data_IF_873435547403
#
_entry.id   IF_873435547403
#
_cell.length_a   1.000
_cell.length_b   1.000
_cell.length_c   1.000
_cell.angle_alpha   90.00
_cell.angle_beta   90.00
_cell.angle_gamma   90.00
#
_symmetry.space_group_name_H-M   'P 1'
#
loop_
_entity.id
_entity.type
_entity.pdbx_description
1 polymer ?
#
# COMPACT_ATOMS: atom_id res chain seq x y z
N UNK A 1 0.16 -24.05 9.14
CA UNK A 1 1.16 -22.72 9.10
C UNK A 1 1.58 -23.05 8.08
N UNK A 2 1.84 -21.62 7.22
CA UNK A 2 3.00 -21.47 5.97
C UNK A 2 3.97 -20.86 7.10
N UNK A 3 4.96 -21.48 6.54
CA UNK A 3 6.65 -20.48 6.87
C UNK A 3 6.61 -19.45 6.88
N UNK A 4 7.47 -18.90 7.60
CA UNK A 4 7.73 -16.91 7.39
C UNK A 4 8.52 -16.66 5.94
N UNK A 5 9.23 -17.48 5.56
CA UNK A 5 9.93 -17.37 4.23
C UNK A 5 8.55 -17.38 3.19
N UNK A 6 7.77 -18.20 3.08
CA UNK A 6 6.93 -18.14 2.10
C UNK A 6 5.96 -17.00 2.64
N UNK A 7 5.64 -16.19 4.03
CA UNK A 7 4.65 -15.14 4.12
C UNK A 7 5.42 -13.55 3.80
N UNK A 8 7.22 -14.12 3.97
CA UNK A 8 7.79 -12.40 3.38
C UNK A 8 7.47 -12.68 1.70
N UNK A 9 7.76 -13.56 1.21
CA UNK A 9 7.05 -13.67 -0.38
C UNK A 9 6.07 -13.22 -0.98
N UNK A 10 5.44 -13.56 -0.32
CA UNK A 10 4.08 -13.27 -0.58
C UNK A 10 3.54 -11.81 -0.49
N UNK A 11 3.78 -11.38 0.84
CA UNK A 11 3.61 -9.72 1.16
C UNK A 11 4.43 -9.24 -0.05
N UNK A 12 5.72 -9.54 -0.05
CA UNK A 12 6.54 -8.67 -1.00
C UNK A 12 5.90 -8.96 -2.61
N UNK A 13 5.22 -9.88 -3.10
CA UNK A 13 5.05 -9.79 -4.15
C UNK A 13 3.76 -9.53 -4.39
N UNK A 14 3.02 -9.37 -3.49
CA UNK A 14 1.38 -8.02 -3.41
C UNK A 14 2.08 -7.37 -3.24
N UNK A 15 2.94 -6.27 -2.98
CA UNK A 15 3.53 -4.84 -3.13
C UNK A 15 3.86 -4.52 -4.18
N UNK A 16 4.25 -5.66 -4.73
CA UNK A 16 5.36 -5.00 -6.16
C UNK A 16 3.98 -5.29 -7.18
N UNK A 17 3.26 -6.31 -6.80
CA UNK A 17 1.91 -6.20 -8.21
C UNK A 17 1.09 -4.64 -7.93
N UNK A 18 1.09 -4.55 -6.57
CA UNK A 18 0.12 -3.19 -6.46
C UNK A 18 1.12 -1.83 -6.98
N UNK A 19 2.28 -2.08 -6.88
CA UNK A 19 3.32 -0.85 -7.28
C UNK A 19 2.93 -1.05 -8.91
N UNK A 20 3.02 -1.92 -9.71
CA UNK A 20 2.90 -1.88 -10.85
C UNK A 20 1.44 -1.53 -11.23
N UNK A 21 0.53 -1.44 -10.85
CA UNK A 21 -0.73 -0.93 -10.99
C UNK A 21 -0.48 0.26 -11.44
N UNK A 22 0.50 1.38 -10.68
CA UNK A 22 0.54 2.50 -10.62
C UNK A 22 2.12 3.04 -11.34
N UNK A 23 2.72 2.07 -12.01
CA UNK A 23 4.23 2.37 -12.78
C UNK A 23 4.56 2.42 -14.10
N UNK A 24 3.14 1.83 -14.79
CA UNK A 24 3.06 2.08 -16.60
C UNK A 24 2.06 1.74 -16.96
N UNK A 25 2.07 1.51 -18.54
CA UNK A 25 1.02 1.72 -18.71
C UNK A 25 0.15 0.28 -19.18
N UNK A 26 0.93 -0.70 -18.36
CA UNK A 26 0.24 -2.23 -18.88
C UNK A 26 -0.68 -3.13 -16.99
N UNK A 27 -0.27 -1.83 -16.11
CA UNK A 27 -0.59 -2.19 -15.00
C UNK A 27 -1.84 -2.51 -14.79
N UNK A 28 -3.38 -1.76 -14.63
CA UNK A 28 -4.23 -2.09 -14.43
C UNK A 28 -4.93 -3.27 -15.27
N UNK A 29 -4.56 -3.76 -16.29
CA UNK A 29 -4.50 -4.54 -17.59
C UNK A 29 -4.55 -5.85 -16.72
N UNK A 30 -3.16 -6.07 -15.78
CA UNK A 30 -3.15 -7.09 -14.56
C UNK A 30 -4.24 -7.41 -13.69
N UNK A 31 -5.01 -6.54 -13.28
CA UNK A 31 -6.43 -6.81 -12.63
C UNK A 31 -7.63 -6.92 -13.52
N UNK A 32 -7.35 -6.90 -15.10
CA UNK A 32 -8.64 -7.00 -16.32
C UNK A 32 -9.30 -5.82 -16.88
N UNK A 33 -8.37 -4.44 -16.88
CA UNK A 33 -8.95 -3.18 -16.82
C UNK A 33 -8.00 -2.64 -18.06
N UNK A 34 -7.74 -3.42 -19.22
CA UNK A 34 -6.38 -2.61 -20.41
C UNK A 34 -6.78 -1.91 -20.86
N UNK A 35 -8.10 -1.31 -20.78
CA UNK A 35 -8.86 0.03 -21.54
C UNK A 35 -8.27 1.12 -19.95
N UNK A 36 -7.64 0.67 -19.12
CA UNK A 36 -6.82 1.93 -18.89
C UNK A 36 -5.42 1.67 -18.22
N UNK A 37 -4.96 1.09 -18.99
CA UNK A 37 -3.80 1.49 -19.71
C UNK A 37 -3.31 2.47 -20.41
N UNK A 38 -1.95 2.94 -20.03
CA UNK A 38 -1.44 4.34 -20.21
C UNK A 38 -2.05 5.47 -20.03
N UNK A 39 -3.27 5.42 -19.43
CA UNK A 39 -4.17 6.31 -18.64
C UNK A 39 -3.32 7.18 -17.21
N UNK A 40 -2.45 5.98 -16.43
CA UNK A 40 -2.22 6.26 -15.59
C UNK A 40 -0.94 7.19 -15.41
N UNK A 41 -0.88 7.88 -16.29
CA UNK A 41 0.24 8.88 -16.44
C UNK A 41 -0.88 10.28 -16.20
N UNK A 42 -1.96 10.36 -16.87
CA UNK A 42 -2.71 11.94 -16.68
C UNK A 42 -3.48 11.62 -15.33
N UNK A 43 -3.86 10.80 -15.10
CA UNK A 43 -4.91 10.85 -13.43
C UNK A 43 -3.55 11.40 -12.53
N UNK A 44 -2.47 10.55 -12.51
CA UNK A 44 -1.46 10.62 -11.92
C UNK A 44 -0.35 11.77 -11.66
N UNK A 45 -0.65 12.60 -12.86
CA UNK A 45 0.10 14.25 -12.80
C UNK A 45 -1.45 15.17 -12.00
N UNK A 46 -2.54 14.69 -12.01
CA UNK A 46 -3.09 15.46 -11.07
C UNK A 46 -3.47 15.32 -9.77
N UNK A 47 -2.73 14.69 -9.25
CA UNK A 47 -3.19 14.31 -7.50
C UNK A 47 -2.31 16.14 -7.22
N UNK A 48 -3.65 16.09 -5.89
CA UNK A 48 -3.74 16.91 -5.37
C UNK A 48 -2.89 17.39 -3.78
N UNK A 49 -2.33 15.60 -3.87
CA UNK A 49 -1.47 15.83 -2.46
C UNK A 49 -3.00 15.41 -1.00
N UNK A 50 -2.90 14.44 -0.10
CA UNK A 50 -3.80 14.13 0.31
C UNK A 50 -4.00 14.95 1.53
N UNK A 51 -4.81 15.36 2.22
CA UNK A 51 -4.27 16.30 3.40
C UNK A 51 -3.29 15.64 4.49
N UNK A 52 -3.06 15.86 5.62
CA UNK A 52 -2.29 15.46 6.62
C UNK A 52 -1.10 14.51 6.27
N UNK A 53 -0.91 14.50 5.07
CA UNK A 53 0.05 13.52 4.65
C UNK A 53 1.22 14.95 3.51
N UNK A 54 2.73 14.12 4.02
CA UNK A 54 3.87 14.56 3.86
C UNK A 54 3.50 15.08 1.99
N UNK A 55 2.75 14.27 1.53
CA UNK A 55 2.53 14.75 -0.45
C UNK A 55 1.83 15.83 -0.34
N UNK A 56 0.71 16.33 0.52
CA UNK A 56 0.08 17.95 0.90
C UNK A 56 0.72 18.77 0.33
N UNK A 57 1.79 19.38 0.87
CA UNK A 57 2.84 20.33 0.83
C UNK A 57 3.54 20.46 -0.28
N UNK A 58 3.51 19.85 -1.64
CA UNK A 58 3.91 19.55 -2.94
C UNK A 58 3.18 19.00 -3.71
N UNK A 59 1.69 19.47 -3.51
CA UNK A 59 0.68 18.98 -4.54
C UNK A 59 0.89 17.26 -4.99
N UNK A 60 2.12 16.91 -4.57
CA UNK A 60 2.32 15.14 -4.96
C UNK A 60 2.43 14.80 -5.96
N UNK A 61 3.24 14.62 -6.69
CA UNK A 61 3.16 13.57 -8.28
C UNK A 61 3.00 11.87 -7.73
N UNK A 62 1.85 11.59 -7.89
CA UNK A 62 1.19 10.49 -7.47
C UNK A 62 2.11 9.29 -7.94
N UNK A 63 2.50 9.28 -8.94
CA UNK A 63 3.56 8.36 -9.72
C UNK A 63 4.53 7.85 -8.95
N UNK A 64 5.28 9.15 -8.11
CA UNK A 64 6.28 9.13 -7.73
C UNK A 64 5.75 8.49 -6.26
N UNK A 65 5.03 9.17 -5.92
CA UNK A 65 4.56 8.62 -4.64
C UNK A 65 4.08 6.65 -4.44
N UNK A 66 3.54 6.53 -5.08
CA UNK A 66 2.11 5.58 -4.21
C UNK A 66 3.02 3.72 -5.21
N UNK A 67 3.89 4.05 -5.94
CA UNK A 67 5.10 3.29 -6.59
C UNK A 67 5.97 3.44 -5.49
N UNK A 68 6.70 4.24 -5.21
CA UNK A 68 7.86 4.11 -4.08
C UNK A 68 7.32 3.88 -3.05
N UNK A 69 6.19 4.10 -2.33
CA UNK A 69 5.64 3.63 -1.19
C UNK A 69 5.50 2.09 -0.82
N UNK A 70 4.84 1.76 -2.31
CA UNK A 70 4.67 0.29 -2.20
C UNK A 70 5.83 -0.33 -2.30
N UNK A 71 6.79 -0.02 -3.17
CA UNK A 71 8.21 -1.20 -3.52
C UNK A 71 8.60 -0.86 -1.51
N UNK A 72 8.88 0.39 -1.25
CA UNK A 72 9.27 0.63 0.35
C UNK A 72 8.69 -0.60 0.93
N UNK A 73 7.35 -0.84 0.89
CA UNK A 73 6.60 -1.97 1.83
C UNK A 73 7.17 -3.17 1.11
N UNK A 74 7.48 -3.30 0.01
CA UNK A 74 7.39 -4.74 -0.86
C UNK A 74 8.76 -5.24 -0.05
N UNK A 75 10.11 -3.96 -0.23
CA UNK A 75 11.57 -4.23 0.81
C UNK A 75 11.18 -4.96 1.89
N UNK A 76 10.26 -4.17 2.21
CA UNK A 76 10.02 -4.08 4.18
C UNK A 76 9.70 -5.10 4.54
N UNK A 77 8.76 -6.13 3.81
CA UNK A 77 8.16 -6.78 3.71
C UNK A 77 9.43 -8.54 3.87
N UNK A 78 9.98 -8.36 2.72
CA UNK A 78 10.73 -8.78 2.53
C UNK A 78 11.89 -9.23 3.77
N UNK A 79 12.39 -8.66 4.67
CA UNK A 79 12.61 -8.75 5.82
C UNK A 79 12.06 -9.62 6.88
N UNK A 80 10.88 -8.77 6.60
CA UNK A 80 10.48 -9.89 7.81
C UNK A 80 10.67 -9.10 9.39
N UNK A 81 10.37 -9.46 10.70
CA UNK A 81 10.72 -9.08 11.85
C UNK A 81 9.41 -7.84 12.51
N UNK A 82 9.55 -8.12 13.96
CA UNK A 82 8.02 -7.60 14.38
C UNK A 82 8.48 -6.07 14.29
N UNK A 83 9.30 -5.37 14.24
CA UNK A 83 9.32 -3.89 14.67
C UNK A 83 8.96 -3.20 12.34
N UNK A 84 9.20 -4.04 12.13
CA UNK A 84 8.85 -3.81 10.61
C UNK A 84 7.90 -3.90 10.20
N UNK A 85 7.06 -4.75 10.94
CA UNK A 85 5.37 -5.17 10.31
C UNK A 85 4.72 -4.06 11.56
N UNK A 86 5.47 -3.47 12.70
CA UNK A 86 4.55 -2.60 13.09
C UNK A 86 4.55 -1.24 12.11
N UNK A 87 5.54 -1.01 11.84
CA UNK A 87 6.04 0.23 10.99
C UNK A 87 5.25 0.27 9.54
N UNK A 88 5.13 -1.00 9.19
CA UNK A 88 4.23 -1.40 7.75
C UNK A 88 2.65 -1.06 8.27
N UNK A 89 2.08 -1.76 9.53
CA UNK A 89 1.18 -1.23 9.54
C UNK A 89 0.60 -0.16 9.65
N UNK A 90 1.47 0.36 10.51
CA UNK A 90 0.80 2.17 11.22
C UNK A 90 1.44 3.00 9.29
N UNK A 91 2.04 2.68 8.66
CA UNK A 91 2.21 3.20 7.24
C UNK A 91 0.91 2.67 6.58
N UNK A 92 0.46 1.85 6.30
CA UNK A 92 -0.65 1.54 5.43
C UNK A 92 -1.97 1.77 6.11
N UNK A 93 -2.09 2.02 7.74
CA UNK A 93 -3.20 2.41 8.45
C UNK A 93 -3.29 4.12 8.44
N UNK A 94 -1.95 4.88 8.39
CA UNK A 94 -2.25 6.52 8.66
C UNK A 94 -2.19 6.93 7.32
N UNK A 95 -1.29 6.57 6.55
CA UNK A 95 -0.98 6.88 5.23
C UNK A 95 -1.37 6.31 3.73
N UNK A 96 -1.54 5.00 3.94
CA UNK A 96 -1.45 4.48 2.37
C UNK A 96 -3.57 4.57 2.35
N UNK A 97 -3.92 4.13 3.11
CA UNK A 97 -5.51 3.82 3.36
C UNK A 97 -6.32 5.18 2.77
N UNK A 98 -5.80 5.74 4.49
CA UNK A 98 -6.37 7.07 4.05
C UNK A 98 -6.49 8.14 2.96
N UNK A 99 -4.79 8.20 1.77
CA UNK A 99 -4.63 8.39 0.56
C UNK A 99 -5.66 7.94 -0.36
N UNK A 100 -5.60 6.77 -0.11
CA UNK A 100 -6.68 6.07 -1.59
C UNK A 100 -8.08 6.29 -1.23
N UNK A 101 -8.45 6.90 0.16
CA UNK A 101 -9.92 7.15 0.20
C UNK A 101 -10.47 8.49 -0.79
N UNK A 102 -8.80 9.30 -0.01
CA UNK A 102 -8.87 10.74 -0.71
C UNK A 102 -8.75 10.81 -2.39
N UNK A 103 -8.08 9.76 -2.85
CA UNK A 103 -8.07 9.59 -4.42
C UNK A 103 -9.19 8.99 -4.91
N UNK A 104 -9.81 8.22 -4.03
CA UNK A 104 -11.44 7.76 -4.67
C UNK A 104 -12.37 9.02 -5.03
N UNK A 105 -12.34 10.30 -3.98
CA UNK A 105 -13.02 11.16 -4.74
C UNK A 105 -12.92 12.10 -5.51
N UNK A 106 -11.57 12.48 -6.40
CA UNK A 106 -10.85 12.68 -6.98
C UNK A 106 -10.35 12.50 -8.56
N UNK A 107 -10.13 10.90 -8.16
CA UNK A 107 -9.76 10.45 -9.63
C UNK A 107 -11.20 10.23 -10.67
N UNK A 108 -10.83 10.04 -11.91
CA UNK A 108 -11.97 9.44 -12.92
C UNK A 108 -12.32 8.66 -12.30
N UNK A 109 -13.83 8.05 -12.41
CA UNK A 109 -14.66 6.93 -11.98
C UNK A 109 -14.27 5.55 -12.66
N UNK A 110 -14.04 5.62 -13.76
CA UNK A 110 -13.04 4.50 -14.45
C UNK A 110 -11.88 4.11 -13.72
N UNK A 111 -11.20 4.61 -12.73
CA UNK A 111 -10.15 4.44 -12.33
C UNK A 111 -10.47 3.51 -10.65
N UNK A 112 -11.56 3.71 -10.16
CA UNK A 112 -12.43 3.50 -9.08
C UNK A 112 -11.94 1.57 -9.09
N UNK A 113 -12.19 0.92 -10.36
CA UNK A 113 -12.12 -0.16 -9.88
C UNK A 113 -10.64 -0.79 -8.95
N UNK A 114 -9.25 -0.46 -9.88
CA UNK A 114 -8.02 -0.07 -9.53
C UNK A 114 -7.56 0.14 -8.13
N UNK A 115 -8.61 1.28 -7.55
CA UNK A 115 -8.49 1.95 -6.06
C UNK A 115 -8.86 0.91 -5.44
N UNK A 116 -10.46 0.23 -5.66
CA UNK A 116 -10.71 -0.49 -5.03
C UNK A 116 -10.09 -1.98 -4.42
N UNK A 117 -9.56 -2.23 -5.79
CA UNK A 117 -8.37 -3.70 -5.62
C UNK A 117 -7.24 -3.23 -4.72
N UNK A 118 -7.21 -2.30 -5.22
CA UNK A 118 -5.85 -1.52 -4.05
C UNK A 118 -5.55 -1.35 -2.66
N UNK A 119 -6.97 -1.00 -2.38
CA UNK A 119 -7.68 -0.44 -0.67
C UNK A 119 -7.87 -2.30 -0.52
N UNK A 120 -8.94 -3.11 -0.83
CA UNK A 120 -8.89 -4.66 -0.53
C UNK A 120 -7.52 -5.31 0.14
N UNK A 121 -6.28 -5.15 -1.01
CA UNK A 121 -5.38 -5.81 -0.67
C UNK A 121 -4.25 -5.00 0.75
N UNK A 122 -4.49 -4.03 0.62
CA UNK A 122 -3.52 -3.35 1.73
C UNK A 122 -4.82 -3.76 3.20
N UNK A 123 -5.98 -3.63 3.49
CA UNK A 123 -6.97 -3.86 4.23
C UNK A 123 -6.32 -5.41 4.81
N UNK A 124 -6.42 -6.39 4.01
CA UNK A 124 -6.23 -7.89 3.87
C UNK A 124 -4.97 -8.10 4.57
N UNK A 125 -3.74 -7.11 4.02
CA UNK A 125 -2.26 -7.28 4.80
C UNK A 125 -2.58 -6.65 6.09
N UNK A 126 -2.81 -5.36 6.32
CA UNK A 126 -3.08 -4.91 7.83
C UNK A 126 -3.77 -5.61 8.73
N UNK A 127 -4.73 -6.15 8.20
CA UNK A 127 -5.20 -6.93 9.38
C UNK A 127 -4.35 -8.55 9.71
N UNK A 128 -3.66 -8.79 9.13
CA UNK A 128 -2.85 -9.76 9.19
C UNK A 128 -1.77 -9.36 9.67
N UNK A 129 -0.85 -8.07 9.79
CA UNK A 129 0.11 -7.19 10.53
C UNK A 129 -0.49 -6.94 12.10
N UNK A 130 -1.76 -6.62 11.93
CA UNK A 130 -2.72 -5.81 13.35
C UNK A 130 -2.82 -7.30 14.22
N UNK A 131 -2.79 -8.48 13.77
CA UNK A 131 -3.06 -10.21 14.21
C UNK A 131 -1.36 -10.44 15.18
N UNK A 132 -0.59 -10.47 13.86
CA UNK A 132 0.75 -10.89 14.35
C UNK A 132 1.53 -9.92 15.56
N UNK A 133 0.99 -8.69 15.47
CA UNK A 133 1.42 -7.71 16.50
C UNK A 133 1.44 -7.65 17.58
N UNK A 134 -0.24 -7.90 17.51
CA UNK A 134 -1.02 -8.16 18.67
C UNK A 134 -0.79 -9.47 20.04
N UNK A 135 -0.06 -10.65 19.12
CA UNK A 135 0.07 -12.01 20.11
C UNK A 135 1.01 -11.74 20.46
N UNK A 136 1.76 -11.02 21.42
CA UNK A 136 2.79 -10.75 22.77
C UNK A 136 2.38 -10.05 23.46
N UNK A 137 2.41 -10.66 25.05
CA UNK A 137 1.99 -9.83 25.86
C UNK A 137 2.97 -8.60 26.09
N UNK A 138 2.89 -7.33 26.79
CA UNK A 138 3.58 -6.53 27.03
C UNK A 138 4.69 -6.63 28.01
N UNK A 139 5.95 -7.06 26.84
CA UNK A 139 7.70 -7.18 27.59
C UNK A 139 7.59 -6.20 28.76
N UNK A 140 7.38 -6.11 29.82
CA UNK A 140 7.10 -5.35 30.86
C UNK A 140 6.52 -5.20 32.10
N UNK A 141 6.38 -6.54 32.57
CA UNK A 141 6.57 -7.09 34.17
C UNK A 141 7.90 -7.29 34.47
N UNK A 142 8.50 -6.37 35.15
CA UNK A 142 9.94 -6.45 35.91
C UNK A 142 9.16 -6.71 37.07
N UNK A 143 8.57 -8.10 37.96
CA UNK A 143 9.05 -8.24 39.26
C UNK A 143 9.72 -7.93 39.60
N UNK A 144 9.88 -6.45 40.81
CA UNK A 144 10.48 -5.94 41.66
C UNK A 144 9.35 -6.54 42.76
#
# INVERSE_FOLDING_TARGET
MLGEAWIRRSRNRRYRRLAALFAGPLGPALIGHPKLAGAEAEVLQRCPGAPGLLCEATGGVARTCWVRRLEALAQSAAKGGKRRRNQEAALIRKEALPCLEFLTSRWPREWEPVLEYTRRQLEADLQYLEKETADEPPSGEKSA
#
